data_IF_099248693358
#
_entry.id   IF_099248693358
#
_cell.length_a   1.000
_cell.length_b   1.000
_cell.length_c   1.000
_cell.angle_alpha   90.00
_cell.angle_beta   90.00
_cell.angle_gamma   90.00
#
_symmetry.space_group_name_H-M   'P 1'
#
loop_
_entity.id
_entity.type
_entity.pdbx_description
1 polymer ?
#
# COMPACT_ATOMS: atom_id res chain seq x y z
N UNK A 1 -13.08 5.87 1.70
CA UNK A 1 -12.35 7.03 0.86
C UNK A 1 -10.97 7.04 0.99
N UNK A 2 -10.09 7.30 0.13
CA UNK A 2 -8.15 7.46 0.75
C UNK A 2 -8.46 9.32 0.94
N UNK A 3 -8.55 9.55 2.10
CA UNK A 3 -8.84 11.07 2.19
C UNK A 3 -8.16 12.11 1.87
N UNK A 4 -8.66 13.04 1.80
CA UNK A 4 -7.74 14.49 1.30
C UNK A 4 -6.55 14.81 1.78
N UNK A 5 -6.16 14.17 2.67
CA UNK A 5 -4.64 14.22 3.90
C UNK A 5 -4.00 13.46 2.87
N UNK A 6 -3.22 13.58 1.47
CA UNK A 6 -2.23 12.80 1.53
C UNK A 6 -1.53 12.28 2.91
N UNK A 7 -0.99 10.94 2.73
CA UNK A 7 -0.43 10.44 3.21
C UNK A 7 0.80 11.40 3.29
N UNK A 8 1.59 12.57 4.46
CA UNK A 8 2.74 12.76 4.85
C UNK A 8 3.67 12.19 4.55
N UNK A 9 5.02 12.84 4.32
CA UNK A 9 6.11 11.93 4.96
C UNK A 9 6.13 11.34 6.12
N UNK A 10 5.32 11.53 7.14
CA UNK A 10 5.49 11.17 8.50
C UNK A 10 3.58 10.90 8.79
N UNK A 11 3.32 9.64 9.09
CA UNK A 11 3.75 8.48 9.60
C UNK A 11 4.32 7.47 8.12
N UNK A 12 3.84 8.35 6.74
CA UNK A 12 4.94 7.70 5.54
C UNK A 12 4.03 6.58 4.97
N UNK A 13 4.22 6.08 3.69
CA UNK A 13 3.83 5.16 3.49
C UNK A 13 4.76 3.90 4.32
N UNK A 14 3.95 2.65 3.97
CA UNK A 14 4.12 1.41 4.95
C UNK A 14 5.82 1.09 4.25
N UNK A 15 6.18 0.99 3.25
CA UNK A 15 7.09 0.66 2.52
C UNK A 15 8.91 1.35 2.75
N UNK A 16 8.32 2.99 3.13
CA UNK A 16 9.31 3.44 4.32
C UNK A 16 9.90 3.07 5.52
N UNK A 17 9.70 1.95 5.82
CA UNK A 17 9.59 1.55 7.14
C UNK A 17 9.40 2.41 8.44
N UNK A 18 8.07 2.91 7.82
CA UNK A 18 7.71 4.44 9.05
C UNK A 18 5.98 3.48 9.70
N UNK A 19 6.34 2.54 10.23
CA UNK A 19 4.62 1.90 10.67
C UNK A 19 3.75 2.82 10.05
N UNK A 20 3.86 3.77 9.01
CA UNK A 20 2.47 4.28 8.54
C UNK A 20 1.75 3.49 7.35
N UNK A 21 0.45 4.20 7.33
CA UNK A 21 -0.35 3.25 6.50
C UNK A 21 -0.09 3.18 5.29
N UNK A 22 -1.27 1.88 4.60
CA UNK A 22 -0.89 1.71 2.86
C UNK A 22 -0.86 2.99 2.21
N UNK A 23 0.06 3.04 1.58
CA UNK A 23 -0.11 4.04 0.56
C UNK A 23 -0.30 4.40 -1.12
N UNK A 24 -0.32 4.77 -1.83
CA UNK A 24 -0.06 4.86 -3.76
C UNK A 24 1.03 3.93 -3.61
N UNK A 25 2.24 4.32 -2.90
CA UNK A 25 4.14 3.55 -3.48
C UNK A 25 3.78 2.21 -3.28
N UNK A 26 3.05 1.71 -1.81
CA UNK A 26 3.50 0.51 -1.52
C UNK A 26 1.92 -0.40 -2.86
N UNK A 27 1.02 0.39 -2.92
CA UNK A 27 0.35 -0.28 -4.03
C UNK A 27 0.96 -0.43 -5.26
N UNK A 28 1.46 -0.11 -6.03
CA UNK A 28 2.41 0.27 -6.85
C UNK A 28 3.80 -0.72 -6.63
N UNK A 29 4.34 -0.97 -5.76
CA UNK A 29 5.46 -2.13 -4.98
C UNK A 29 4.59 -3.45 -4.89
N UNK A 30 3.84 -3.41 -5.32
CA UNK A 30 2.83 -4.53 -4.65
C UNK A 30 2.84 -5.54 -6.08
N UNK A 31 1.69 -4.43 -6.91
CA UNK A 31 1.60 -4.57 -8.29
C UNK A 31 2.96 -4.70 -8.97
N UNK A 32 4.32 -4.84 -8.44
CA UNK A 32 5.42 -5.14 -9.40
C UNK A 32 5.44 -4.08 -10.67
N UNK A 33 5.00 -2.91 -10.33
CA UNK A 33 4.90 -1.62 -11.53
C UNK A 33 6.24 -0.54 -10.76
N UNK A 34 6.80 -0.45 -9.70
CA UNK A 34 8.01 -0.26 -8.98
C UNK A 34 9.14 -1.28 -8.59
N UNK A 35 10.19 -0.91 -9.04
CA UNK A 35 11.04 -1.67 -9.12
C UNK A 35 12.47 -1.22 -7.42
N UNK A 36 12.24 -1.85 -6.37
CA UNK A 36 13.13 -1.16 -5.54
C UNK A 36 14.37 -1.05 -5.75
N UNK A 37 15.12 -1.53 -6.65
CA UNK A 37 16.78 -1.28 -6.94
C UNK A 37 16.97 -0.31 -7.91
N UNK A 38 15.79 0.76 -8.06
CA UNK A 38 15.71 2.06 -9.07
C UNK A 38 15.59 3.01 -8.18
N UNK A 39 15.23 2.42 -6.09
CA UNK A 39 15.18 3.70 -5.57
C UNK A 39 16.53 3.78 -4.54
N UNK A 40 16.77 5.14 -4.57
CA UNK A 40 17.75 5.41 -3.32
C UNK A 40 17.41 4.77 -1.69
N UNK A 41 18.38 3.99 -1.33
CA UNK A 41 18.78 3.71 0.17
C UNK A 41 18.37 4.33 0.97
N UNK A 42 17.51 5.18 1.12
CA UNK A 42 17.14 6.69 2.15
C UNK A 42 16.69 6.41 3.43
N UNK A 43 15.79 4.93 2.98
CA UNK A 43 14.70 4.57 4.13
C UNK A 43 15.13 3.60 5.45
N UNK A 44 14.73 3.91 6.42
CA UNK A 44 14.88 3.16 7.39
C UNK A 44 15.54 3.84 8.65
N UNK A 45 15.78 3.30 9.97
CA UNK A 45 16.07 4.74 10.86
C UNK A 45 17.45 5.40 10.79
N UNK A 46 18.17 4.65 9.66
CA UNK A 46 19.57 4.68 9.23
C UNK A 46 19.69 5.26 8.40
N UNK A 47 19.00 5.76 7.06
CA UNK A 47 18.86 6.23 6.47
C UNK A 47 19.76 5.27 5.38
N UNK A 48 19.53 4.36 5.22
CA UNK A 48 20.66 3.32 4.26
C UNK A 48 20.07 2.24 3.75
N UNK A 49 18.33 2.33 3.95
CA UNK A 49 17.83 1.06 3.72
C UNK A 49 16.93 1.55 2.22
N UNK A 50 16.78 0.11 1.65
CA UNK A 50 15.57 -0.10 0.41
C UNK A 50 14.40 -0.01 0.68
N UNK A 51 13.40 0.16 -0.13
CA UNK A 51 11.71 0.35 0.23
C UNK A 51 11.75 -1.09 0.61
N UNK A 52 10.98 -1.47 1.65
CA UNK A 52 10.25 -2.63 2.11
C UNK A 52 9.56 -3.60 1.64
N UNK A 53 9.90 -4.28 0.70
CA UNK A 53 8.95 -5.00 0.04
C UNK A 53 7.87 -5.85 1.13
N UNK A 54 8.84 -6.28 2.24
CA UNK A 54 7.79 -7.25 2.38
C UNK A 54 7.11 -6.85 3.82
N UNK A 55 7.56 -5.48 4.41
CA UNK A 55 6.71 -5.12 5.08
C UNK A 55 5.09 -4.23 4.62
N UNK A 56 5.49 -4.09 3.37
CA UNK A 56 4.24 -3.63 2.35
C UNK A 56 3.25 -5.00 1.76
N UNK A 57 3.98 -5.89 1.42
CA UNK A 57 3.57 -7.55 1.73
C UNK A 57 2.24 -7.97 2.67
N UNK A 58 2.86 -7.91 3.41
CA UNK A 58 2.45 -8.22 5.10
C UNK A 58 1.35 -6.81 5.35
N UNK A 59 1.51 -5.76 5.23
CA UNK A 59 0.43 -5.26 5.42
C UNK A 59 -0.49 -4.68 4.69
N UNK A 60 -0.73 -5.62 3.02
CA UNK A 60 -2.02 -5.78 2.07
C UNK A 60 -2.53 -7.18 2.54
N UNK A 61 -1.44 -7.80 3.06
CA UNK A 61 -2.50 -9.29 3.66
C UNK A 61 -3.22 -9.09 4.78
N UNK A 62 -2.66 -8.03 5.88
CA UNK A 62 -3.83 -8.29 6.90
C UNK A 62 -4.69 -7.45 6.36
N UNK A 63 -4.75 -6.40 5.31
CA UNK A 63 -5.48 -5.35 4.93
C UNK A 63 -6.37 -6.52 3.88
N UNK A 64 -6.08 -7.42 3.00
CA UNK A 64 -6.90 -8.89 2.10
C UNK A 64 -7.82 -9.22 3.43
N UNK A 65 -7.31 -10.15 4.52
CA UNK A 65 -7.76 -10.48 5.72
C UNK A 65 -9.04 -9.71 6.07
N UNK A 66 -9.11 -8.79 6.14
CA UNK A 66 -9.79 -7.58 6.78
C UNK A 66 -11.05 -7.69 5.86
N UNK A 67 -10.59 -7.04 4.45
CA UNK A 67 -11.83 -7.13 3.68
C UNK A 67 -12.83 -8.38 3.15
N UNK A 68 -11.88 -9.46 3.30
CA UNK A 68 -12.37 -10.70 3.29
C UNK A 68 -13.20 -11.40 3.87
N UNK A 69 -12.89 -11.10 5.39
CA UNK A 69 -13.99 -11.36 6.27
C UNK A 69 -15.22 -10.21 6.42
N UNK A 70 -15.36 -9.38 6.02
CA UNK A 70 -16.95 -8.04 5.83
C UNK A 70 -17.30 -8.48 4.33
N UNK A 71 -16.17 -9.29 3.29
CA UNK A 71 -17.13 -9.81 2.18
C UNK A 71 -17.65 -11.12 2.33
N UNK A 72 -17.34 -11.95 3.06
CA UNK A 72 -18.05 -13.10 3.38
C UNK A 72 -19.22 -13.19 4.23
N UNK A 73 -19.42 -11.92 5.30
CA UNK A 73 -20.59 -11.90 6.07
C UNK A 73 -21.90 -11.27 5.01
N UNK A 74 -21.15 -10.42 3.81
CA UNK A 74 -22.03 -9.97 2.68
C UNK A 74 -22.48 -10.64 1.87
N UNK A 75 -22.04 -12.44 1.60
CA UNK A 75 -21.80 -12.76 0.39
C UNK A 75 -21.31 -12.34 -0.92
N UNK A 76 -20.43 -12.02 -0.56
CA UNK A 76 -19.58 -11.31 -1.90
C UNK A 76 -18.10 -12.29 -1.93
N UNK A 77 -17.44 -11.96 -3.04
CA UNK A 77 -16.19 -13.12 -3.50
C UNK A 77 -14.82 -12.53 -2.83
N UNK A 78 -14.20 -13.34 -2.29
CA UNK A 78 -12.92 -12.97 -2.09
C UNK A 78 -12.09 -12.24 -3.13
N UNK A 79 -10.99 -11.00 -2.29
CA UNK A 79 -10.01 -10.89 -3.11
C UNK A 79 -8.61 -11.40 -2.83
N UNK A 80 -7.78 -11.27 -3.57
CA UNK A 80 -6.61 -11.20 -3.72
C UNK A 80 -5.59 -9.82 -3.48
N UNK A 81 -4.75 -10.04 -2.79
CA UNK A 81 -3.67 -8.77 -2.53
C UNK A 81 -3.64 -8.02 -3.01
N UNK A 82 -3.13 -8.66 -4.90
CA UNK A 82 -3.38 -7.94 -5.89
C UNK A 82 -4.11 -6.72 -5.95
N UNK A 83 -5.53 -7.64 -6.00
CA UNK A 83 -6.69 -7.08 -6.26
C UNK A 83 -7.24 -6.01 -5.29
N UNK A 84 -7.35 -6.04 -4.20
CA UNK A 84 -6.85 -5.07 -3.35
C UNK A 84 -5.93 -3.87 -3.53
N UNK A 85 -4.99 -3.86 -3.72
CA UNK A 85 -3.67 -3.08 -3.98
C UNK A 85 -4.28 -2.38 -5.70
N UNK A 86 -5.05 -2.81 -6.44
CA UNK A 86 -5.44 -2.36 -7.63
C UNK A 86 -6.47 -1.64 -7.59
N UNK A 87 -7.27 -1.84 -6.58
CA UNK A 87 -8.45 -0.85 -6.10
C UNK A 87 -7.97 0.05 -5.12
N UNK A 88 -6.63 0.26 -4.62
CA UNK A 88 -6.15 1.12 -4.28
C UNK A 88 -5.60 2.55 -5.19
N UNK A 89 -4.76 2.01 -6.12
CA UNK A 89 -4.25 2.33 -7.18
C UNK A 89 -5.62 3.37 -8.40
N UNK A 90 -6.85 2.43 -7.85
CA UNK A 90 -8.26 3.41 -9.07
C UNK A 90 -8.92 4.08 -8.06
N UNK A 91 -9.02 3.91 -6.76
CA UNK A 91 -9.74 4.95 -6.36
C UNK A 91 -8.58 6.13 -6.16
N UNK A 92 -7.40 6.36 -6.14
CA UNK A 92 -6.30 7.16 -6.11
C UNK A 92 -6.42 7.98 -7.37
N UNK A 93 -6.47 7.59 -8.20
CA UNK A 93 -6.71 7.67 -9.63
C UNK A 93 -8.02 8.70 -9.90
N UNK A 94 -8.79 8.20 -9.19
CA UNK A 94 -10.54 9.07 -9.59
C UNK A 94 -10.51 10.30 -8.85
N UNK A 95 -9.05 10.34 -7.41
CA UNK A 95 -9.21 11.52 -6.73
C UNK A 95 -8.33 12.61 -7.00
N UNK A 96 -7.88 12.14 -8.56
CA UNK A 96 -6.59 13.17 -9.13
C UNK A 96 -7.12 13.70 -10.23
N UNK A 97 -8.46 13.29 -10.83
CA UNK A 97 -9.09 13.71 -11.96
C UNK A 97 -10.45 14.59 -11.94
N UNK A 98 -10.52 14.80 -11.13
CA UNK A 98 -11.56 15.59 -9.73
C UNK A 98 -10.75 17.20 -10.09
#
# INVERSE_FOLDING_TARGET
EVGPESAGAHPGPACYRKHGHLAITDANLVLGRLHPGYFPKIFGPTEDQALDVEATRSAFAKLTATINAHSRERGLPEMSAEQVALGFVRVANEVMVR
#
